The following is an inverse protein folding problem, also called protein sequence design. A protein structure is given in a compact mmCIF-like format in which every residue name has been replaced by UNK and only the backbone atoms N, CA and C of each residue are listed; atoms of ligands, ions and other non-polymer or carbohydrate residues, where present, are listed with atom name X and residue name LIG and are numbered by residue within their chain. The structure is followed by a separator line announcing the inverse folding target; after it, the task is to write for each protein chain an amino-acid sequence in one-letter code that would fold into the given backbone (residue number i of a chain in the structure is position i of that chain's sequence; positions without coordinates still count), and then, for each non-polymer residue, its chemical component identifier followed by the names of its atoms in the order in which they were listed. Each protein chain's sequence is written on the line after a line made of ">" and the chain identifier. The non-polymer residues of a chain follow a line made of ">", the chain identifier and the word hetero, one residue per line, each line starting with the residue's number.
data_IF_980888512900
#
_entry.id   IF_980888512900
#
_cell.length_a   1.000
_cell.length_b   1.000
_cell.length_c   1.000
_cell.angle_alpha   90.00
_cell.angle_beta   90.00
_cell.angle_gamma   90.00
#
_symmetry.space_group_name_H-M   'P 1'
#
loop_
_entity.id
_entity.type
_entity.pdbx_description
1 polymer ?
#
# COMPACT_ATOMS: atom_id res chain seq x y z
N UNK A 1 3.73 17.12 -12.92
CA UNK A 1 3.47 16.05 -11.18
C UNK A 1 4.67 16.31 -10.56
N UNK A 2 4.67 16.06 -9.18
CA UNK A 2 6.03 16.56 -8.50
C UNK A 2 6.33 15.11 -8.26
N UNK A 3 7.48 15.07 -8.60
CA UNK A 3 8.26 13.68 -8.37
C UNK A 3 8.37 12.96 -6.88
N UNK A 4 7.91 12.25 -6.22
CA UNK A 4 8.10 11.75 -4.81
C UNK A 4 9.90 12.09 -4.05
N UNK A 5 10.60 11.45 -5.49
CA UNK A 5 11.95 11.67 -5.20
C UNK A 5 12.46 13.29 -4.46
N UNK A 6 12.35 14.33 -5.18
CA UNK A 6 13.05 15.61 -5.06
C UNK A 6 12.20 15.96 -3.41
N UNK A 7 10.90 15.39 -3.52
CA UNK A 7 10.55 15.75 -1.71
C UNK A 7 10.77 15.31 -0.35
N UNK A 8 11.19 13.78 -1.21
CA UNK A 8 11.81 13.32 0.17
C UNK A 8 13.18 13.50 0.40
N UNK A 9 14.05 14.10 -0.47
CA UNK A 9 15.37 15.21 -0.45
C UNK A 9 15.21 16.18 0.35
N UNK A 10 13.86 16.68 0.42
CA UNK A 10 13.97 17.76 1.72
C UNK A 10 13.11 17.42 3.04
N UNK A 11 13.05 15.95 3.08
CA UNK A 11 12.12 15.34 4.65
C UNK A 11 13.38 14.40 4.99
N UNK A 12 14.51 14.76 5.19
CA UNK A 12 16.09 14.31 6.04
C UNK A 12 15.76 12.99 7.31
N UNK A 13 14.95 13.63 7.58
CA UNK A 13 14.12 12.47 9.23
C UNK A 13 13.99 11.18 8.41
N UNK A 14 13.02 11.62 7.78
CA UNK A 14 12.31 10.25 7.14
C UNK A 14 13.44 9.16 6.22
N UNK A 15 13.45 10.15 5.53
CA UNK A 15 14.90 9.52 4.54
C UNK A 15 15.81 8.96 5.15
N UNK A 16 16.58 9.50 6.75
CA UNK A 16 17.50 8.62 7.71
C UNK A 16 16.85 7.75 7.99
N UNK A 17 15.04 7.88 8.96
CA UNK A 17 14.46 6.53 8.93
C UNK A 17 14.84 5.56 8.52
N UNK A 18 14.08 5.60 7.10
CA UNK A 18 13.86 5.10 6.26
C UNK A 18 15.08 3.89 5.99
N UNK A 19 16.42 5.11 5.10
CA UNK A 19 18.00 4.57 4.60
C UNK A 19 18.19 3.28 6.16
N UNK A 20 18.13 4.16 7.62
CA UNK A 20 18.74 3.28 8.65
C UNK A 20 18.08 1.92 8.98
N UNK A 21 16.57 1.86 8.65
CA UNK A 21 16.06 0.77 8.52
C UNK A 21 15.95 -0.13 7.66
N UNK A 22 16.39 0.01 6.28
CA UNK A 22 16.93 -0.32 5.09
C UNK A 22 18.26 -1.40 5.47
N UNK A 23 18.83 -0.81 5.77
CA UNK A 23 19.96 -0.86 6.29
C UNK A 23 20.40 -2.34 7.05
N UNK A 24 19.64 -2.30 8.22
CA UNK A 24 19.40 -3.50 9.65
C UNK A 24 17.97 -4.13 8.92
N UNK A 25 17.74 -4.15 7.64
CA UNK A 25 16.41 -4.91 6.90
C UNK A 25 15.08 -4.65 7.76
N UNK A 26 15.31 -4.37 8.44
CA UNK A 26 13.96 -3.83 8.69
C UNK A 26 12.24 -3.31 7.70
N UNK A 27 13.06 -2.41 6.88
CA UNK A 27 12.49 -1.79 5.71
C UNK A 27 12.76 -2.63 4.54
N UNK A 28 11.98 -3.48 3.67
CA UNK A 28 12.47 -3.85 2.53
C UNK A 28 11.04 -3.29 1.52
N UNK A 29 11.78 -3.17 0.46
CA UNK A 29 11.01 -2.89 -1.11
C UNK A 29 10.28 -4.28 -0.90
N UNK A 30 9.31 -4.16 -1.72
CA UNK A 30 8.40 -4.62 -2.43
C UNK A 30 9.15 -6.15 -2.95
N UNK A 31 8.87 -6.90 -2.89
CA UNK A 31 9.77 -8.40 -3.49
C UNK A 31 9.45 -8.63 -4.51
N UNK A 32 10.29 -9.21 -5.82
CA UNK A 32 9.64 -9.06 -6.76
C UNK A 32 8.09 -10.26 -6.93
N UNK A 33 8.27 -11.80 -6.47
CA UNK A 33 7.27 -12.06 -6.20
C UNK A 33 5.80 -11.39 -6.47
N UNK A 34 6.00 -10.42 -5.21
CA UNK A 34 4.62 -9.50 -4.83
C UNK A 34 4.25 -8.80 -5.78
N UNK A 35 5.30 -7.93 -6.97
CA UNK A 35 5.47 -6.89 -7.80
C UNK A 35 4.73 -7.82 -9.17
N UNK A 36 4.85 -8.87 -9.49
CA UNK A 36 4.82 -9.92 -10.80
C UNK A 36 2.98 -10.09 -10.21
N UNK A 37 3.01 -10.53 -8.69
CA UNK A 37 1.08 -10.61 -8.31
C UNK A 37 0.50 -9.18 -8.80
N UNK A 38 1.06 -8.40 -8.98
CA UNK A 38 0.59 -7.19 -9.03
C UNK A 38 -0.65 -7.25 -10.91
N UNK A 39 0.35 -7.94 -11.64
CA UNK A 39 0.40 -8.05 -13.30
C UNK A 39 -1.11 -9.08 -13.47
N UNK A 40 -1.68 -9.53 -12.61
CA UNK A 40 -2.67 -10.53 -12.46
C UNK A 40 -3.83 -9.74 -11.95
N UNK A 41 -3.28 -8.84 -11.58
CA UNK A 41 -4.50 -7.57 -10.77
C UNK A 41 -5.42 -7.14 -11.71
N UNK A 42 -6.27 -7.10 -12.59
CA UNK A 42 -6.77 -5.87 -13.07
C UNK A 42 -7.74 -4.65 -12.10
N UNK A 43 -7.22 -3.61 -12.50
CA UNK A 43 -7.76 -2.34 -12.25
C UNK A 43 -9.30 -2.19 -13.27
N UNK A 44 -8.61 -2.28 -14.30
CA UNK A 44 -10.43 -2.33 -15.21
C UNK A 44 -10.02 -3.34 -16.67
N UNK A 45 -10.93 -3.11 -17.78
CA UNK A 45 -10.78 -3.76 -18.75
C UNK A 45 -9.44 -3.87 -19.70
N UNK A 46 -8.65 -2.90 -19.54
CA UNK A 46 -7.53 -2.61 -20.51
C UNK A 46 -5.61 -2.66 -19.35
N UNK A 47 -5.97 -2.55 -18.00
CA UNK A 47 -4.81 -2.09 -17.03
C UNK A 47 -4.87 -2.89 -16.41
N UNK A 48 -3.53 -3.57 -15.66
CA UNK A 48 -3.09 -4.52 -14.74
C UNK A 48 -2.81 -3.45 -13.70
N UNK A 49 -3.09 -3.66 -12.12
CA UNK A 49 -2.50 -2.97 -11.44
C UNK A 49 -0.74 -2.25 -11.39
N UNK A 50 -0.28 -3.52 -12.39
CA UNK A 50 1.23 -3.22 -12.22
C UNK A 50 1.52 -2.04 -13.15
N UNK A 51 1.02 -1.46 -14.52
CA UNK A 51 0.70 -0.86 -15.67
C UNK A 51 0.43 0.17 -14.66
N UNK A 52 -0.56 0.42 -14.02
CA UNK A 52 -1.11 1.78 -13.05
C UNK A 52 0.25 1.89 -11.78
N UNK A 53 1.10 1.05 -10.93
CA UNK A 53 2.17 1.67 -10.70
C UNK A 53 3.21 1.91 -11.19
N UNK A 54 4.05 1.05 -12.57
CA UNK A 54 4.96 1.50 -13.37
C UNK A 54 4.41 2.63 -13.50
N UNK A 55 3.27 3.66 -13.93
CA UNK A 55 2.95 4.56 -14.19
C UNK A 55 3.13 5.80 -12.94
N UNK A 56 3.45 5.07 -12.13
CA UNK A 56 3.15 5.50 -11.02
C UNK A 56 2.60 6.76 -10.48
N UNK A 57 0.78 5.98 -10.78
CA UNK A 57 -0.31 6.45 -10.56
C UNK A 57 -0.66 6.47 -8.89
N UNK A 58 -0.16 5.37 -8.35
CA UNK A 58 -0.34 4.90 -6.88
C UNK A 58 -0.10 5.91 -6.10
N UNK A 59 0.96 7.01 -6.70
CA UNK A 59 1.09 8.00 -5.72
C UNK A 59 0.54 9.54 -5.79
N UNK A 60 -0.87 9.35 -4.46
CA UNK A 60 -1.46 10.21 -4.05
C UNK A 60 -2.95 9.30 -4.58
N UNK A 61 -2.66 8.22 -4.71
CA UNK A 61 -3.91 7.23 -4.86
C UNK A 61 -3.76 6.02 -3.93
N UNK A 62 -2.55 5.71 -3.27
CA UNK A 62 -2.52 5.39 -2.01
C UNK A 62 -3.50 4.24 -1.53
N UNK A 63 -5.03 4.84 -1.18
CA UNK A 63 -6.04 4.20 -0.97
C UNK A 63 -6.83 3.06 -1.98
N UNK A 64 -6.89 3.58 -3.14
CA UNK A 64 -6.93 2.34 -4.20
C UNK A 64 -6.06 1.66 -4.41
N UNK A 65 -4.42 1.90 -4.48
CA UNK A 65 -3.36 1.28 -4.50
C UNK A 65 -3.80 0.09 -3.44
N UNK A 66 -3.70 0.17 -2.27
CA UNK A 66 -3.97 -0.71 -1.17
C UNK A 66 -5.59 -1.38 -1.62
N UNK A 67 -6.36 -1.19 -1.97
CA UNK A 67 -7.31 -1.76 -2.18
C UNK A 67 -7.27 -2.97 -3.14
N UNK A 68 -6.63 -2.42 -4.02
CA UNK A 68 -6.01 -3.09 -5.39
C UNK A 68 -5.36 -4.34 -5.06
N UNK A 69 -3.86 -4.17 -3.87
CA UNK A 69 -3.12 -5.30 -3.71
C UNK A 69 -3.88 -6.53 -2.34
N UNK A 70 -4.67 -5.55 -1.83
CA UNK A 70 -5.26 -6.40 -0.41
C UNK A 70 -5.61 -7.51 -0.83
N UNK A 71 -6.29 -7.79 -2.12
CA UNK A 71 -6.94 -9.33 -1.98
C UNK A 71 -5.51 -10.53 -1.92
N UNK A 72 -4.20 -10.21 -2.24
CA UNK A 72 -2.96 -10.93 -2.10
C UNK A 72 -2.87 -11.29 -0.59
N UNK A 73 -3.45 -11.12 0.51
CA UNK A 73 -3.47 -11.05 1.62
C UNK A 73 -4.70 -12.26 2.50
N UNK A 74 -4.18 -12.83 3.16
CA UNK A 74 -5.53 -13.65 3.98
C UNK A 74 -6.52 -13.07 4.66
N UNK A 75 -5.64 -12.13 5.62
CA UNK A 75 -6.55 -11.47 6.10
C UNK A 75 -5.60 -10.13 6.45
N UNK A 76 -6.57 -8.86 6.33
CA UNK A 76 -6.23 -7.93 6.15
C UNK A 76 -7.24 -6.30 6.63
N UNK A 77 -6.23 -5.23 7.06
CA UNK A 77 -6.95 -3.62 6.87
C UNK A 77 -6.12 -2.71 6.06
N UNK A 78 -7.29 -2.01 5.58
CA UNK A 78 -6.77 -0.87 5.25
C UNK A 78 -7.10 0.51 6.31
N UNK A 79 -5.55 0.59 6.68
CA UNK A 79 -5.63 1.98 7.18
C UNK A 79 -5.67 3.04 6.79
N UNK A 80 -6.44 4.24 7.14
CA UNK A 80 -6.40 5.82 6.32
C UNK A 80 -5.64 6.46 7.77
N UNK A 81 -5.45 7.63 7.68
CA UNK A 81 -4.57 8.68 8.40
C UNK A 81 -3.73 9.54 8.45
N UNK A 82 -2.48 9.90 9.11
CA UNK A 82 -1.84 10.62 8.96
C UNK A 82 -0.26 10.09 8.92
N UNK A 83 0.34 10.62 8.30
CA UNK A 83 1.73 10.17 7.92
C UNK A 83 2.86 11.64 8.10
N UNK A 84 3.12 11.87 9.15
CA UNK A 84 3.74 13.04 10.08
C UNK A 84 4.97 13.42 9.14
N UNK A 85 5.75 12.41 7.97
CA UNK A 85 6.48 13.56 7.77
C UNK A 85 6.14 13.68 5.98
N UNK A 86 4.96 13.52 6.06
CA UNK A 86 4.41 13.48 4.56
C UNK A 86 3.24 14.41 4.42
N UNK A 87 2.67 14.57 5.74
CA UNK A 87 1.28 15.33 5.70
C UNK A 87 1.16 16.81 5.43
N UNK A 88 1.86 17.62 4.79
CA UNK A 88 1.82 18.92 4.15
C UNK A 88 1.95 18.50 2.04
N UNK A 89 2.41 16.87 1.94
CA UNK A 89 1.97 16.60 0.81
C UNK A 89 0.62 16.20 0.13
N UNK A 90 0.08 14.81 1.65
CA UNK A 90 -0.71 14.55 1.56
C UNK A 90 -1.81 14.19 2.79
N UNK A 91 -2.72 15.79 3.03
CA UNK A 91 -3.44 15.12 3.96
C UNK A 91 -3.89 14.21 4.68
N UNK A 92 -4.20 12.80 3.80
CA UNK A 92 -4.15 11.73 4.21
C UNK A 92 -3.64 10.66 3.95
N UNK A 93 -2.63 10.10 4.25
CA UNK A 93 -2.28 8.64 3.89
C UNK A 93 -3.11 6.99 3.89
N UNK A 94 -2.82 6.39 3.12
CA UNK A 94 -3.56 4.80 2.70
C UNK A 94 -2.60 4.01 3.33
N UNK A 95 -2.54 2.97 4.18
CA UNK A 95 -1.69 1.69 4.12
C UNK A 95 -2.52 0.17 4.06
N UNK A 96 -1.95 -0.55 3.35
CA UNK A 96 -2.30 -2.10 4.02
C UNK A 96 -1.44 -2.43 5.34
N UNK A 97 -2.17 -2.97 5.95
CA UNK A 97 -1.90 -3.58 7.22
C UNK A 97 -2.20 -5.16 6.89
N UNK A 98 -1.01 -6.22 7.01
CA UNK A 98 -1.70 -7.78 7.19
C UNK A 98 -0.82 -8.36 7.80
N UNK A 99 -0.89 -9.71 8.11
CA UNK A 99 -0.34 -10.25 9.50
C UNK A 99 0.94 -9.30 10.49
N UNK A 100 2.40 -9.39 10.78
CA UNK A 100 3.07 -8.49 11.65
C UNK A 100 3.36 -7.88 10.74
N UNK A 101 2.77 -7.00 9.39
CA UNK A 101 3.49 -5.83 8.11
C UNK A 101 2.99 -5.01 7.95
N UNK A 102 3.27 -3.82 7.92
CA UNK A 102 2.18 -2.54 7.02
C UNK A 102 3.37 -2.35 5.15
N UNK A 103 2.31 -2.47 4.67
CA UNK A 103 2.80 -2.36 3.29
C UNK A 103 2.25 -1.45 2.57
N UNK A 104 3.14 0.04 2.22
CA UNK A 104 3.23 1.48 2.05
C UNK A 104 3.10 1.31 0.30
N UNK A 105 2.14 1.59 -0.72
CA UNK A 105 1.79 1.82 -1.57
C UNK A 105 2.66 2.59 -2.40
N UNK A 106 2.59 3.90 -1.81
CA UNK A 106 3.33 4.70 -2.25
C UNK A 106 4.57 4.63 -2.15
N UNK A 107 5.45 4.08 -1.35
CA UNK A 107 6.65 4.16 -1.13
C UNK A 107 7.39 2.83 -1.77
N UNK A 108 6.23 1.99 -1.97
CA UNK A 108 6.59 0.57 -2.30
C UNK A 108 7.65 -0.41 -0.91
N UNK A 109 7.59 -0.04 0.20
CA UNK A 109 7.44 -0.76 1.03
C UNK A 109 7.00 -1.82 1.85
N UNK A 110 7.65 -2.28 2.99
CA UNK A 110 7.45 -3.32 3.65
C UNK A 110 8.03 -3.13 4.74
N UNK A 111 7.32 -3.31 6.23
CA UNK A 111 8.22 -3.01 7.56
C UNK A 111 7.03 -3.63 8.53
N UNK A 112 7.55 -4.18 9.58
CA UNK A 112 7.30 -4.96 10.41
C UNK A 112 6.10 -3.66 11.73
N UNK A 113 5.19 -4.06 11.90
CA UNK A 113 4.15 -3.41 12.22
C UNK A 113 4.37 -2.56 13.49
N UNK A 114 5.70 -3.28 14.33
CA UNK A 114 5.73 -2.71 15.57
C UNK A 114 6.43 -1.28 15.43
N UNK A 115 7.34 -1.21 14.02
CA UNK A 115 7.63 0.29 13.45
C UNK A 115 6.83 1.19 13.26
N UNK A 116 5.21 0.93 12.77
CA UNK A 116 4.10 2.15 12.26
C UNK A 116 4.29 3.20 12.86
N UNK A 117 4.49 3.34 14.36
CA UNK A 117 4.06 4.69 15.24
C UNK A 117 4.98 5.58 14.79
N UNK A 118 6.78 5.01 15.49
CA UNK A 118 8.13 5.03 14.80
C UNK A 118 8.30 5.93 13.61
N UNK A 119 7.79 5.38 12.44
CA UNK A 119 7.87 5.90 11.19
C UNK A 119 6.89 6.74 10.78
N UNK A 120 6.08 7.48 11.86
CA UNK A 120 5.17 8.46 11.48
C UNK A 120 3.49 8.09 11.66
N UNK A 121 3.31 6.81 10.89
CA UNK A 121 2.14 6.40 10.82
C UNK A 121 1.07 6.38 11.82
N UNK A 122 0.10 7.25 11.68
CA UNK A 122 -1.14 7.05 12.61
C UNK A 122 -2.50 6.87 11.96
N UNK A 123 -3.16 5.89 12.48
CA UNK A 123 -4.01 5.64 12.02
C UNK A 123 -6.00 6.62 12.45
N UNK A 124 -6.58 7.37 11.72
CA UNK A 124 -7.60 7.45 12.27
C UNK A 124 -8.71 6.83 11.83
N UNK A 125 -8.65 6.05 10.73
CA UNK A 125 -9.84 5.38 10.27
C UNK A 125 -8.80 4.20 9.76
N UNK A 126 -9.60 2.36 10.08
CA UNK A 126 -9.48 1.30 9.89
C UNK A 126 -10.64 0.69 8.88
N UNK A 127 -10.52 0.15 8.02
CA UNK A 127 -11.81 -0.39 7.12
C UNK A 127 -10.72 -2.00 7.35
N UNK A 128 -11.53 -3.19 7.42
CA UNK A 128 -11.87 -4.43 7.84
C UNK A 128 -11.77 -5.47 6.48
N UNK A 129 -11.22 -6.26 6.46
CA UNK A 129 -11.50 -6.72 5.24
C UNK A 129 -12.69 -6.95 5.19
N UNK A 130 -14.10 -7.08 5.67
CA UNK A 130 -15.45 -7.29 5.59
C UNK A 130 -16.25 -6.10 4.85
N UNK A 131 -15.65 -4.96 5.87
CA UNK A 131 -16.41 -3.73 5.24
C UNK A 131 -15.50 -3.51 3.59
N UNK A 132 -14.37 -3.64 3.46
CA UNK A 132 -13.68 -3.70 1.87
C UNK A 132 -15.01 -4.63 0.56
N UNK A 133 -15.08 -5.64 1.55
CA UNK A 133 -16.03 -6.54 0.44
C UNK A 133 -17.60 -6.71 0.46
N UNK A 134 -17.83 -6.06 1.64
CA UNK A 134 -19.55 -5.56 1.49
C UNK A 134 -19.50 -4.09 0.35
N UNK A 135 -18.94 -3.24 0.77
CA UNK A 135 -19.51 -2.01 -0.25
C UNK A 135 -18.85 -1.67 -1.49
N UNK A 136 -18.75 -3.00 -2.10
CA UNK A 136 -17.95 -2.80 -3.66
C UNK A 136 -17.07 -2.13 -3.81
N UNK A 137 -16.18 -1.35 -2.83
CA UNK A 137 -14.78 -0.87 -2.78
C UNK A 137 -13.84 -1.04 -3.35
N UNK A 138 -13.78 -2.75 -4.14
CA UNK A 138 -12.88 -3.44 -4.73
C UNK A 138 -14.10 -3.80 -5.99
N UNK A 139 -13.48 -3.57 -7.79
CA UNK A 139 -14.06 -3.44 -8.36
C UNK A 139 -14.39 -4.99 -8.81
N UNK A 140 -15.58 -5.37 -9.20
CA UNK A 140 -15.80 -6.31 -9.26
C UNK A 140 -14.94 -7.78 -10.17
N UNK A 141 -13.97 -7.36 -10.77
CA UNK A 141 -12.96 -7.70 -11.40
C UNK A 141 -11.87 -8.55 -10.53
N UNK A 142 -11.26 -7.61 -9.81
CA UNK A 142 -10.83 -8.08 -8.28
C UNK A 142 -11.50 -8.92 -7.69
N UNK A 143 -12.26 -8.73 -7.15
CA UNK A 143 -13.49 -9.91 -6.14
C UNK A 143 -13.59 -11.05 -6.97
N UNK A 144 -13.93 -10.93 -8.88
CA UNK A 144 -13.66 -12.18 -9.06
C UNK A 144 -12.29 -13.22 -8.90
N UNK A 145 -10.84 -12.29 -9.32
CA UNK A 145 -9.66 -12.83 -9.24
C UNK A 145 -9.51 -13.33 -7.33
N UNK A 146 -10.07 -12.53 -6.45
CA UNK A 146 -9.56 -12.95 -5.32
C UNK A 146 -10.77 -14.47 -5.28
N UNK A 147 -11.77 -14.69 -5.33
CA UNK A 147 -12.43 -15.79 -5.42
C UNK A 147 -11.49 -16.76 -6.13
N UNK A 148 -11.37 -16.71 -7.39
CA UNK A 148 -10.99 -17.73 -7.98
C UNK A 148 -9.49 -18.32 -7.30
N UNK A 149 -8.53 -17.08 -7.05
CA UNK A 149 -7.45 -17.62 -5.77
C UNK A 149 -7.44 -18.42 -4.75
N UNK A 150 -8.69 -18.16 -3.81
CA UNK A 150 -8.64 -18.64 -2.70
C UNK A 150 -10.12 -19.67 -2.20
N UNK A 151 -10.54 -20.17 -3.91
CA UNK A 151 -11.42 -21.11 -3.49
C UNK A 151 -12.61 -20.76 -3.58
N UNK A 152 -13.14 -19.36 -2.86
CA UNK A 152 -14.54 -19.03 -2.84
C UNK A 152 -15.54 -18.91 -3.16
N UNK A 153 -16.49 -19.97 -3.36
CA UNK A 153 -17.24 -20.10 -4.47
C UNK A 153 -18.43 -18.81 -4.68
#
# INVERSE_FOLDING_TARGET
>A
MKSLIPYLLKNKELAEKIKYYYQIKLIINFNKSLIESFKNIRYDHESSVYDYFEKGLNIGNCHLSSLLIAPLFEDFTIERGEMEYIKDLYKTHSWLVSDDYVYDTTFLIKFPKALKEELGYQATEVITKEECLQEGTITKNIIDFVKEKNNVK
#
